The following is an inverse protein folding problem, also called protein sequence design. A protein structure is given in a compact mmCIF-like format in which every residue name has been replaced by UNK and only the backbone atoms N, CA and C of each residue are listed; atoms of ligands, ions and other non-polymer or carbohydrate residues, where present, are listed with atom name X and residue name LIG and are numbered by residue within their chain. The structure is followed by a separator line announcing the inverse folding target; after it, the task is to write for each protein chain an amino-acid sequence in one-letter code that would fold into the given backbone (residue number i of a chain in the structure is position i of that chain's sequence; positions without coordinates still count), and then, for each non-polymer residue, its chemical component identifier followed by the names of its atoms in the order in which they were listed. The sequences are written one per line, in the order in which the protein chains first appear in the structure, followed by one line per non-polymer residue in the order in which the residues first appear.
data_IF_809986397389
#
_entry.id   IF_809986397389
#
_cell.length_a   1.000
_cell.length_b   1.000
_cell.length_c   1.000
_cell.angle_alpha   90.00
_cell.angle_beta   90.00
_cell.angle_gamma   90.00
#
_symmetry.space_group_name_H-M   'P 1'
#
loop_
_entity.id
_entity.type
_entity.pdbx_description
1 polymer ?
2 non-polymer ?
3 water ?
#
# COMPACT_ATOMS: atom_id res chain seq x y z
N UNK A 3 1.93 16.41 13.15
CA UNK A 3 1.82 15.03 12.53
C UNK A 3 2.86 14.07 13.15
N UNK A 4 2.39 13.09 13.90
CA UNK A 4 3.26 12.24 14.68
C UNK A 4 2.67 10.80 14.82
N UNK A 5 3.39 9.81 14.32
CA UNK A 5 2.92 8.46 14.30
C UNK A 5 3.57 7.60 15.37
N UNK A 6 4.18 8.24 16.36
CA UNK A 6 4.75 7.54 17.51
C UNK A 6 3.82 6.48 18.07
N UNK A 7 4.30 5.25 18.20
CA UNK A 7 3.44 4.20 18.78
C UNK A 7 2.53 3.52 17.77
N UNK A 8 2.56 3.94 16.51
CA UNK A 8 1.60 3.42 15.54
C UNK A 8 2.26 2.34 14.71
N UNK A 9 1.48 1.29 14.48
CA UNK A 9 1.92 0.15 13.70
C UNK A 9 1.24 0.24 12.34
N UNK A 10 2.03 0.57 11.33
CA UNK A 10 1.54 0.78 9.98
C UNK A 10 2.12 -0.31 9.09
N UNK A 11 1.27 -0.99 8.34
CA UNK A 11 1.69 -1.95 7.39
C UNK A 11 1.88 -1.23 6.08
N UNK A 12 2.86 -1.65 5.29
CA UNK A 12 3.20 -0.99 4.00
C UNK A 12 3.40 -2.09 2.96
N UNK A 13 2.35 -2.34 2.22
CA UNK A 13 2.38 -3.29 1.12
C UNK A 13 2.66 -2.69 -0.23
N UNK A 14 3.48 -3.42 -0.97
CA UNK A 14 3.96 -3.04 -2.29
C UNK A 14 3.43 -4.03 -3.28
N UNK A 15 2.83 -3.51 -4.33
CA UNK A 15 2.41 -4.41 -5.41
C UNK A 15 3.09 -4.07 -6.75
N UNK A 16 3.09 -5.01 -7.68
CA UNK A 16 3.52 -4.72 -9.06
C UNK A 16 5.01 -4.95 -9.23
N UNK A 17 5.63 -4.41 -10.29
CA UNK A 17 7.10 -4.60 -10.54
C UNK A 17 8.02 -3.97 -9.46
N UNK A 18 9.04 -4.74 -9.06
CA UNK A 18 10.01 -4.34 -8.02
C UNK A 18 10.66 -2.97 -8.34
N UNK A 19 10.74 -2.60 -9.60
CA UNK A 19 11.51 -1.41 -9.98
C UNK A 19 10.68 -0.10 -9.95
N UNK A 20 9.41 -0.21 -9.55
CA UNK A 20 8.49 0.93 -9.38
C UNK A 20 8.45 1.37 -7.91
N UNK A 21 9.22 0.70 -7.04
CA UNK A 21 9.17 1.05 -5.62
C UNK A 21 10.06 2.25 -5.24
N UNK A 22 10.78 2.83 -6.19
CA UNK A 22 11.59 4.00 -5.86
C UNK A 22 10.70 5.23 -5.57
N UNK A 23 9.47 5.18 -6.04
CA UNK A 23 8.52 6.26 -5.75
C UNK A 23 7.87 6.13 -4.36
N UNK A 24 7.84 4.94 -3.75
CA UNK A 24 7.21 4.80 -2.42
C UNK A 24 8.20 4.56 -1.28
N UNK A 25 9.40 4.01 -1.51
CA UNK A 25 10.33 3.71 -0.37
C UNK A 25 10.71 4.97 0.43
N UNK A 26 10.89 6.11 -0.25
CA UNK A 26 11.13 7.35 0.51
C UNK A 26 9.95 7.68 1.44
N UNK A 27 8.73 7.27 1.05
CA UNK A 27 7.57 7.53 1.93
C UNK A 27 7.54 6.55 3.09
N UNK A 28 7.97 5.31 2.83
CA UNK A 28 8.13 4.34 3.93
C UNK A 28 9.14 4.89 4.97
N UNK A 29 10.22 5.45 4.46
CA UNK A 29 11.25 6.03 5.29
C UNK A 29 10.72 7.23 6.12
N UNK A 30 9.94 8.12 5.52
CA UNK A 30 9.30 9.20 6.29
C UNK A 30 8.41 8.71 7.42
N UNK A 31 7.64 7.66 7.18
CA UNK A 31 6.79 7.16 8.26
C UNK A 31 7.65 6.71 9.43
N UNK A 32 8.75 6.00 9.17
CA UNK A 32 9.64 5.53 10.27
C UNK A 32 10.23 6.75 10.98
N UNK A 33 10.59 7.76 10.22
CA UNK A 33 11.15 8.99 10.79
C UNK A 33 10.15 9.77 11.61
N UNK A 34 8.87 9.70 11.24
CA UNK A 34 7.78 10.25 12.04
C UNK A 34 7.32 9.33 13.23
N UNK A 35 8.00 8.20 13.41
CA UNK A 35 7.85 7.37 14.59
C UNK A 35 7.05 6.07 14.41
N UNK A 36 6.56 5.82 13.20
CA UNK A 36 5.71 4.66 13.01
C UNK A 36 6.61 3.43 13.06
N UNK A 37 6.05 2.34 13.56
CA UNK A 37 6.59 1.02 13.34
C UNK A 37 5.99 0.46 12.04
N UNK A 38 6.85 0.27 11.03
CA UNK A 38 6.41 -0.08 9.70
C UNK A 38 6.75 -1.51 9.38
N UNK A 39 5.70 -2.28 9.10
CA UNK A 39 5.85 -3.63 8.61
C UNK A 39 5.63 -3.72 7.11
N UNK A 40 6.67 -4.14 6.36
CA UNK A 40 6.49 -4.31 4.91
C UNK A 40 5.77 -5.61 4.56
N UNK A 41 4.87 -5.51 3.60
CA UNK A 41 4.16 -6.65 3.01
C UNK A 41 4.44 -6.71 1.50
N UNK A 42 4.70 -7.89 0.96
CA UNK A 42 5.02 -8.04 -0.47
C UNK A 42 4.25 -9.21 -1.05
N UNK A 43 4.24 -9.34 -2.38
CA UNK A 43 3.20 -10.16 -3.01
C UNK A 43 3.72 -11.56 -3.22
N UNK A 44 5.03 -11.73 -3.14
CA UNK A 44 5.59 -13.07 -3.26
C UNK A 44 6.72 -13.24 -2.29
N UNK A 45 7.10 -14.52 -2.10
CA UNK A 45 8.21 -14.91 -1.26
C UNK A 45 9.44 -14.21 -1.74
N UNK A 46 10.22 -13.74 -0.78
CA UNK A 46 11.39 -12.92 -1.03
C UNK A 46 12.63 -13.80 -1.33
N UNK A 47 12.55 -15.09 -1.05
CA UNK A 47 13.62 -16.05 -1.33
C UNK A 47 13.10 -17.41 -1.65
N UNK A 48 13.72 -18.09 -2.59
CA UNK A 48 13.49 -19.51 -2.80
C UNK A 48 14.68 -20.33 -2.21
N UNK A 49 14.53 -21.64 -2.07
CA UNK A 49 15.63 -22.45 -1.57
C UNK A 49 16.84 -22.14 -2.45
N UNK A 50 16.54 -21.90 -3.71
CA UNK A 50 17.54 -21.76 -4.74
C UNK A 50 18.42 -20.53 -4.61
N UNK A 51 17.89 -19.46 -4.03
CA UNK A 51 18.51 -18.14 -4.13
C UNK A 51 19.91 -18.02 -3.54
N UNK A 52 20.83 -17.39 -4.28
CA UNK A 52 22.25 -17.18 -3.89
C UNK A 52 22.68 -15.79 -3.35
N UNK A 53 23.85 -15.75 -2.71
CA UNK A 53 24.32 -14.68 -1.78
C UNK A 53 23.94 -13.21 -2.05
N UNK A 54 24.45 -12.66 -3.15
CA UNK A 54 24.19 -11.27 -3.51
C UNK A 54 23.27 -11.17 -4.72
N UNK A 55 22.39 -12.16 -4.91
CA UNK A 55 21.42 -12.15 -6.03
C UNK A 55 20.16 -11.28 -5.72
N UNK A 56 19.88 -11.04 -4.43
CA UNK A 56 18.64 -10.36 -4.03
C UNK A 56 18.66 -8.94 -4.61
N UNK A 57 17.56 -8.54 -5.21
CA UNK A 57 17.45 -7.24 -5.84
C UNK A 57 17.63 -6.08 -4.82
N UNK A 58 18.07 -4.93 -5.33
CA UNK A 58 18.38 -3.79 -4.48
C UNK A 58 17.20 -3.43 -3.57
N UNK A 59 15.97 -3.42 -4.13
CA UNK A 59 14.76 -3.02 -3.41
C UNK A 59 14.59 -3.73 -2.07
N UNK A 60 14.88 -5.03 -2.00
CA UNK A 60 14.78 -5.74 -0.72
C UNK A 60 15.76 -5.17 0.29
N UNK A 61 17.02 -5.05 -0.12
CA UNK A 61 18.04 -4.43 0.72
C UNK A 61 17.57 -3.04 1.21
N UNK A 62 17.02 -2.23 0.30
CA UNK A 62 16.52 -0.90 0.66
C UNK A 62 15.43 -0.93 1.73
N UNK A 63 14.47 -1.83 1.60
CA UNK A 63 13.46 -2.02 2.67
C UNK A 63 14.14 -2.33 3.99
N UNK A 64 15.12 -3.23 3.94
CA UNK A 64 15.82 -3.69 5.16
C UNK A 64 16.65 -2.59 5.83
N UNK A 65 17.04 -1.58 5.06
CA UNK A 65 17.72 -0.39 5.57
C UNK A 65 16.74 0.61 6.19
N UNK A 66 15.47 0.58 5.79
CA UNK A 66 14.45 1.47 6.33
C UNK A 66 13.84 0.94 7.63
N UNK A 67 13.53 -0.36 7.67
CA UNK A 67 12.84 -0.96 8.79
C UNK A 67 13.35 -2.38 9.08
N UNK A 68 13.43 -2.71 10.35
CA UNK A 68 13.87 -4.04 10.82
C UNK A 68 12.67 -4.98 11.02
N UNK A 69 11.44 -4.50 10.85
CA UNK A 69 10.31 -5.44 10.92
C UNK A 69 10.43 -6.50 9.81
N UNK A 70 10.31 -7.80 10.14
CA UNK A 70 10.30 -8.83 9.10
C UNK A 70 9.27 -8.56 7.98
N UNK A 71 9.73 -8.72 6.74
CA UNK A 71 8.93 -8.57 5.55
C UNK A 71 7.88 -9.69 5.51
N UNK A 72 6.61 -9.32 5.40
CA UNK A 72 5.55 -10.30 5.35
C UNK A 72 5.36 -10.67 3.89
N UNK A 73 5.80 -11.87 3.54
CA UNK A 73 5.81 -12.34 2.19
C UNK A 73 5.07 -13.66 1.97
N UNK A 74 4.16 -14.03 2.88
CA UNK A 74 3.40 -15.27 2.77
C UNK A 74 2.07 -15.07 3.48
N UNK A 75 1.09 -15.91 3.14
CA UNK A 75 -0.22 -15.88 3.77
C UNK A 75 -0.14 -16.18 5.25
N UNK A 76 0.67 -17.18 5.62
CA UNK A 76 0.90 -17.55 7.02
C UNK A 76 1.38 -16.39 7.85
N UNK A 77 2.32 -15.63 7.28
CA UNK A 77 2.87 -14.47 8.00
C UNK A 77 1.89 -13.29 8.10
N UNK A 78 0.98 -13.17 7.13
CA UNK A 78 0.04 -12.04 7.05
C UNK A 78 -1.14 -12.22 7.94
N UNK A 79 -1.55 -13.47 8.13
CA UNK A 79 -2.81 -13.74 8.84
C UNK A 79 -2.92 -13.26 10.30
N UNK A 80 -1.83 -13.35 11.08
CA UNK A 80 -1.86 -12.88 12.47
C UNK A 80 -2.09 -11.40 12.64
N UNK A 81 -1.89 -10.60 11.58
CA UNK A 81 -2.27 -9.17 11.64
C UNK A 81 -3.77 -8.88 11.81
N UNK A 82 -4.60 -9.93 11.79
CA UNK A 82 -5.99 -9.85 12.22
C UNK A 82 -6.11 -10.01 13.73
N UNK A 83 -6.00 -11.25 14.22
CA UNK A 83 -6.28 -11.49 15.64
C UNK A 83 -5.13 -11.22 16.64
N UNK A 84 -3.86 -11.30 16.22
CA UNK A 84 -2.72 -11.26 17.17
C UNK A 84 -1.98 -9.96 17.21
N UNK A 85 -1.58 -9.43 16.04
CA UNK A 85 -0.69 -8.25 15.95
C UNK A 85 -1.32 -7.18 15.05
N UNK A 86 -2.45 -6.61 15.47
CA UNK A 86 -3.22 -5.78 14.55
C UNK A 86 -2.50 -4.47 14.20
N UNK A 87 -2.60 -4.06 12.94
CA UNK A 87 -2.09 -2.79 12.50
C UNK A 87 -3.06 -1.69 12.89
N UNK A 88 -2.56 -0.52 13.13
CA UNK A 88 -3.39 0.70 13.14
C UNK A 88 -3.78 1.21 11.74
N UNK A 89 -3.01 0.84 10.73
CA UNK A 89 -3.34 1.22 9.40
C UNK A 89 -2.54 0.37 8.44
N UNK A 90 -3.15 0.06 7.32
CA UNK A 90 -2.46 -0.65 6.29
C UNK A 90 -2.41 0.25 5.08
N UNK A 91 -1.23 0.39 4.49
CA UNK A 91 -1.04 1.13 3.25
C UNK A 91 -0.76 0.13 2.14
N UNK A 92 -1.33 0.35 0.95
CA UNK A 92 -0.96 -0.38 -0.25
C UNK A 92 -0.56 0.65 -1.28
N UNK A 93 0.75 0.72 -1.51
CA UNK A 93 1.28 1.63 -2.48
C UNK A 93 2.61 1.16 -3.05
N UNK A 94 2.75 1.13 -4.39
CA UNK A 94 1.73 1.39 -5.40
C UNK A 94 0.72 0.28 -5.40
N UNK A 95 -0.53 0.63 -5.73
CA UNK A 95 -1.55 -0.41 -5.97
C UNK A 95 -1.84 -0.51 -7.45
N UNK A 96 -1.43 -1.64 -8.04
CA UNK A 96 -1.55 -1.85 -9.46
C UNK A 96 -3.02 -2.10 -9.87
N UNK A 97 -3.29 -2.12 -11.16
CA UNK A 97 -4.61 -2.38 -11.66
C UNK A 97 -5.08 -3.76 -11.27
N UNK A 98 -4.19 -4.75 -11.37
CA UNK A 98 -4.53 -6.11 -10.99
C UNK A 98 -4.88 -6.19 -9.51
N UNK A 99 -4.04 -5.62 -8.64
CA UNK A 99 -4.33 -5.59 -7.21
C UNK A 99 -5.61 -4.82 -6.87
N UNK A 100 -5.84 -3.71 -7.57
CA UNK A 100 -7.07 -2.93 -7.40
C UNK A 100 -8.30 -3.77 -7.70
N UNK A 101 -8.27 -4.51 -8.79
CA UNK A 101 -9.49 -5.24 -9.06
C UNK A 101 -9.68 -6.49 -8.21
N UNK A 102 -8.59 -7.12 -7.74
CA UNK A 102 -8.71 -8.14 -6.76
C UNK A 102 -9.26 -7.56 -5.44
N UNK A 103 -8.70 -6.46 -4.94
CA UNK A 103 -9.08 -5.90 -3.67
C UNK A 103 -10.59 -5.52 -3.73
N UNK A 104 -10.99 -4.85 -4.79
CA UNK A 104 -12.33 -4.35 -4.93
C UNK A 104 -13.34 -5.45 -5.04
N UNK A 105 -12.89 -6.62 -5.48
CA UNK A 105 -13.80 -7.77 -5.67
C UNK A 105 -13.69 -8.81 -4.56
N UNK A 106 -13.00 -8.45 -3.48
CA UNK A 106 -12.89 -9.26 -2.25
C UNK A 106 -11.99 -10.49 -2.42
N UNK A 107 -11.10 -10.45 -3.39
CA UNK A 107 -10.17 -11.53 -3.51
C UNK A 107 -9.03 -11.19 -2.58
N UNK A 108 -8.45 -12.18 -2.01
CA UNK A 108 -7.47 -11.96 -1.00
C UNK A 108 -6.51 -13.07 -1.19
N UNK A 109 -5.70 -13.02 -2.24
CA UNK A 109 -4.80 -14.13 -2.55
C UNK A 109 -3.37 -13.66 -2.64
N UNK A 110 -3.01 -12.62 -1.90
CA UNK A 110 -1.63 -12.27 -1.78
C UNK A 110 -1.43 -11.80 -0.36
N UNK A 111 -0.16 -11.84 0.10
CA UNK A 111 0.11 -11.39 1.42
C UNK A 111 -0.34 -9.91 1.66
N UNK A 112 -0.19 -9.05 0.67
CA UNK A 112 -0.61 -7.67 0.77
C UNK A 112 -2.13 -7.55 0.98
N UNK A 113 -2.89 -8.27 0.18
CA UNK A 113 -4.34 -8.19 0.26
C UNK A 113 -4.80 -8.84 1.54
N UNK A 114 -4.05 -9.83 2.03
CA UNK A 114 -4.42 -10.42 3.33
C UNK A 114 -4.19 -9.44 4.46
N UNK A 115 -3.09 -8.65 4.38
CA UNK A 115 -2.89 -7.59 5.35
C UNK A 115 -4.05 -6.58 5.38
N UNK A 116 -4.51 -6.20 4.21
CA UNK A 116 -5.63 -5.28 4.07
C UNK A 116 -6.91 -5.90 4.65
N UNK A 117 -7.18 -7.13 4.29
CA UNK A 117 -8.37 -7.86 4.83
C UNK A 117 -8.29 -7.95 6.34
N UNK A 118 -7.13 -8.30 6.87
CA UNK A 118 -6.96 -8.44 8.32
C UNK A 118 -7.14 -7.08 9.05
N UNK A 119 -6.92 -5.98 8.34
CA UNK A 119 -6.99 -4.65 8.96
C UNK A 119 -8.45 -4.21 8.96
N UNK A 120 -9.12 -4.44 7.82
CA UNK A 120 -10.56 -4.19 7.66
C UNK A 120 -11.43 -5.02 8.59
N UNK A 121 -10.99 -6.23 8.92
CA UNK A 121 -11.67 -7.12 9.88
C UNK A 121 -11.88 -6.41 11.19
N UNK A 122 -10.87 -5.66 11.61
CA UNK A 122 -10.87 -4.88 12.87
C UNK A 122 -11.44 -3.46 12.75
N UNK A 123 -12.04 -3.09 11.63
CA UNK A 123 -12.52 -1.73 11.55
C UNK A 123 -11.40 -0.69 11.40
N UNK A 124 -10.19 -1.09 11.04
CA UNK A 124 -9.11 -0.16 10.94
C UNK A 124 -8.85 0.24 9.45
N UNK A 125 -8.22 1.41 9.24
CA UNK A 125 -8.13 1.98 7.90
C UNK A 125 -7.13 1.37 6.97
N UNK A 126 -7.51 1.29 5.71
CA UNK A 126 -6.58 0.94 4.65
C UNK A 126 -6.47 2.13 3.74
N UNK A 127 -5.24 2.49 3.38
CA UNK A 127 -4.93 3.65 2.54
C UNK A 127 -4.26 3.13 1.31
N UNK A 128 -4.77 3.47 0.13
CA UNK A 128 -4.27 2.96 -1.13
C UNK A 128 -3.74 4.09 -2.02
N UNK A 129 -2.62 3.82 -2.69
CA UNK A 129 -2.06 4.67 -3.75
C UNK A 129 -2.15 4.03 -5.12
N UNK A 130 -3.18 4.37 -5.89
CA UNK A 130 -3.38 3.74 -7.17
C UNK A 130 -2.31 4.08 -8.15
N UNK A 131 -2.11 3.17 -9.07
CA UNK A 131 -1.17 3.40 -10.15
C UNK A 131 -1.45 2.41 -11.27
N UNK A 132 -2.35 2.77 -12.17
CA UNK A 132 -2.71 1.90 -13.28
C UNK A 132 -3.19 2.73 -14.48
N UNK A 133 -2.84 2.24 -15.67
CA UNK A 133 -3.21 2.88 -16.92
C UNK A 133 -4.66 2.57 -17.38
N UNK A 134 -5.40 1.80 -16.59
CA UNK A 134 -6.82 1.50 -16.90
C UNK A 134 -7.76 2.01 -15.80
N UNK A 135 -7.26 2.90 -14.96
CA UNK A 135 -8.05 3.41 -13.86
C UNK A 135 -9.39 4.07 -14.34
N UNK A 136 -9.40 4.81 -15.47
CA UNK A 136 -10.67 5.42 -15.95
C UNK A 136 -11.37 4.55 -16.97
N UNK A 137 -10.81 3.39 -17.23
CA UNK A 137 -11.43 2.34 -18.09
C UNK A 137 -12.02 1.23 -17.22
N UNK A 138 -11.54 0.00 -17.39
CA UNK A 138 -12.16 -1.16 -16.73
C UNK A 138 -12.01 -1.15 -15.23
N UNK A 139 -10.98 -0.49 -14.75
CA UNK A 139 -10.84 -0.37 -13.28
C UNK A 139 -11.68 0.72 -12.56
N UNK A 140 -12.34 1.59 -13.32
CA UNK A 140 -13.10 2.73 -12.80
C UNK A 140 -14.11 2.33 -11.74
N UNK A 141 -14.89 1.30 -12.01
CA UNK A 141 -15.88 0.87 -11.03
C UNK A 141 -15.27 0.30 -9.74
N UNK A 142 -14.10 -0.33 -9.88
CA UNK A 142 -13.42 -0.92 -8.77
C UNK A 142 -12.92 0.20 -7.84
N UNK A 143 -12.28 1.18 -8.44
CA UNK A 143 -11.78 2.35 -7.72
C UNK A 143 -12.89 3.06 -6.99
N UNK A 144 -13.98 3.33 -7.70
CA UNK A 144 -15.07 4.08 -7.08
C UNK A 144 -15.77 3.22 -6.07
N UNK A 145 -15.86 1.93 -6.28
CA UNK A 145 -16.35 1.08 -5.22
C UNK A 145 -15.52 1.21 -3.92
N UNK A 146 -14.21 1.14 -4.04
CA UNK A 146 -13.34 1.23 -2.88
C UNK A 146 -13.44 2.60 -2.18
N UNK A 147 -13.49 3.67 -2.96
CA UNK A 147 -13.53 5.07 -2.50
C UNK A 147 -14.75 5.29 -1.61
N UNK A 148 -15.84 4.55 -1.90
CA UNK A 148 -17.11 4.68 -1.13
C UNK A 148 -17.24 3.68 0.03
N UNK A 149 -16.27 2.79 0.23
CA UNK A 149 -16.39 1.69 1.15
C UNK A 149 -15.88 2.10 2.51
N UNK A 150 -16.53 1.59 3.57
CA UNK A 150 -16.10 1.92 4.93
C UNK A 150 -14.60 1.55 5.12
N UNK A 151 -13.86 2.48 5.69
CA UNK A 151 -12.51 2.26 6.17
C UNK A 151 -11.45 2.21 5.10
N UNK A 152 -11.77 2.62 3.89
CA UNK A 152 -10.81 2.60 2.81
C UNK A 152 -10.62 4.05 2.35
N UNK A 153 -9.37 4.47 2.19
CA UNK A 153 -9.04 5.85 1.84
C UNK A 153 -7.95 5.89 0.78
N UNK A 154 -7.99 6.94 -0.04
CA UNK A 154 -7.10 7.10 -1.19
C UNK A 154 -6.09 8.24 -1.04
N UNK A 155 -4.80 7.95 -1.29
CA UNK A 155 -3.80 8.96 -1.41
C UNK A 155 -4.26 9.78 -2.64
N UNK A 156 -4.24 11.10 -2.53
CA UNK A 156 -4.75 11.91 -3.60
C UNK A 156 -4.12 11.54 -4.91
N UNK A 157 -4.90 11.59 -5.96
CA UNK A 157 -4.46 11.08 -7.27
C UNK A 157 -4.98 11.95 -8.47
N UNK A 158 -4.51 11.63 -9.66
CA UNK A 158 -4.82 12.41 -10.84
C UNK A 158 -4.31 11.72 -12.07
N UNK A 159 -4.58 12.30 -13.23
CA UNK A 159 -4.12 11.74 -14.47
C UNK A 159 -2.65 12.08 -14.65
N UNK A 160 -1.81 11.10 -14.88
CA UNK A 160 -0.41 11.44 -15.00
C UNK A 160 0.01 11.81 -16.41
N UNK A 161 -0.74 11.39 -17.43
CA UNK A 161 -0.40 11.80 -18.81
C UNK A 161 -1.61 11.65 -19.69
N UNK A 162 -2.46 12.66 -19.66
CA UNK A 162 -3.77 12.52 -20.27
C UNK A 162 -3.73 12.34 -21.79
N UNK A 163 -2.72 12.87 -22.46
CA UNK A 163 -2.68 12.79 -23.90
C UNK A 163 -2.24 11.40 -24.36
N UNK A 164 -1.31 10.78 -23.63
CA UNK A 164 -0.71 9.52 -24.00
C UNK A 164 -1.34 8.31 -23.31
N UNK A 165 -1.68 8.45 -22.04
CA UNK A 165 -2.35 7.41 -21.31
C UNK A 165 -3.67 7.95 -20.69
N UNK A 166 -4.70 8.15 -21.53
CA UNK A 166 -5.88 8.90 -21.04
C UNK A 166 -6.65 8.22 -19.90
N UNK A 167 -6.51 6.91 -19.72
CA UNK A 167 -7.16 6.20 -18.60
C UNK A 167 -6.33 6.04 -17.34
N UNK A 168 -5.11 6.58 -17.36
CA UNK A 168 -4.18 6.37 -16.29
C UNK A 168 -4.39 7.31 -15.13
N UNK A 169 -4.52 6.77 -13.91
CA UNK A 169 -4.47 7.54 -12.68
C UNK A 169 -3.32 7.05 -11.82
N UNK A 170 -2.57 7.98 -11.20
CA UNK A 170 -1.46 7.70 -10.29
C UNK A 170 -1.54 8.66 -9.08
N UNK A 171 -1.31 8.12 -7.90
CA UNK A 171 -1.30 8.88 -6.65
C UNK A 171 -0.07 9.78 -6.56
N UNK A 172 -0.21 10.88 -5.84
CA UNK A 172 0.87 11.69 -5.39
C UNK A 172 1.38 11.07 -4.12
N UNK A 173 2.48 10.35 -4.25
CA UNK A 173 2.99 9.56 -3.13
C UNK A 173 3.46 10.42 -1.98
N UNK A 174 3.90 11.64 -2.29
CA UNK A 174 4.26 12.59 -1.22
C UNK A 174 3.15 12.90 -0.25
N UNK A 175 1.90 12.78 -0.68
CA UNK A 175 0.74 12.95 0.21
C UNK A 175 0.44 11.75 1.11
N UNK A 176 1.27 10.74 1.11
CA UNK A 176 0.91 9.52 1.87
C UNK A 176 0.75 9.73 3.38
N UNK A 177 1.71 10.45 4.04
CA UNK A 177 1.54 10.62 5.46
C UNK A 177 0.35 11.39 5.88
N UNK A 178 0.06 12.44 5.17
CA UNK A 178 -1.14 13.21 5.40
C UNK A 178 -2.40 12.36 5.23
N UNK A 179 -2.43 11.49 4.22
CA UNK A 179 -3.56 10.60 3.99
C UNK A 179 -3.70 9.63 5.15
N UNK A 180 -2.59 9.13 5.66
CA UNK A 180 -2.66 8.24 6.85
C UNK A 180 -3.22 9.04 8.04
N UNK A 181 -2.71 10.24 8.24
CA UNK A 181 -3.16 11.02 9.39
C UNK A 181 -4.68 11.26 9.38
N UNK A 182 -5.24 11.54 8.21
CA UNK A 182 -6.66 11.77 8.12
C UNK A 182 -7.42 10.43 8.25
N UNK A 183 -6.88 9.38 7.66
CA UNK A 183 -7.52 8.06 7.78
C UNK A 183 -7.63 7.58 9.23
N UNK A 184 -6.60 7.84 10.01
CA UNK A 184 -6.60 7.42 11.42
C UNK A 184 -7.73 8.15 12.19
N UNK A 185 -8.17 9.32 11.71
CA UNK A 185 -9.36 10.01 12.30
C UNK A 185 -10.66 9.65 11.59
N UNK A 186 -10.63 8.69 10.69
CA UNK A 186 -11.85 8.33 10.02
C UNK A 186 -12.19 9.22 8.85
N UNK A 187 -11.21 9.91 8.27
CA UNK A 187 -11.49 10.87 7.18
C UNK A 187 -10.62 10.61 5.94
N UNK A 188 -11.21 10.88 4.78
CA UNK A 188 -10.53 11.02 3.53
C UNK A 188 -9.87 12.41 3.47
N UNK A 189 -8.56 12.43 3.25
CA UNK A 189 -7.80 13.65 3.08
C UNK A 189 -8.18 14.30 1.76
N UNK A 190 -8.27 15.63 1.78
CA UNK A 190 -8.81 16.41 0.69
C UNK A 190 -7.88 17.47 0.30
N UNK A 191 -7.82 17.84 -1.00
CA UNK A 191 -8.49 17.34 -2.16
C UNK A 191 -7.96 15.98 -2.55
N UNK A 192 -8.86 15.05 -2.83
CA UNK A 192 -8.46 13.75 -3.24
C UNK A 192 -8.12 13.74 -4.71
N UNK A 193 -8.63 14.69 -5.46
CA UNK A 193 -8.29 14.78 -6.88
C UNK A 193 -7.26 15.88 -7.01
N UNK A 194 -6.09 15.53 -7.50
CA UNK A 194 -5.05 16.52 -7.73
C UNK A 194 -4.54 16.52 -9.20
N UNK A 195 -3.68 17.48 -9.54
CA UNK A 195 -3.05 17.56 -10.88
C UNK A 195 -1.67 16.98 -10.75
N UNK A 196 -1.44 15.86 -11.40
CA UNK A 196 -0.18 15.17 -11.30
C UNK A 196 0.94 15.87 -12.06
N UNK A 197 2.06 16.09 -11.38
CA UNK A 197 3.17 16.88 -11.93
C UNK A 197 2.70 18.09 -12.72
X LIG B 1 0.22 -7.51 -9.08
X LIG B 1 0.58 -6.71 -10.33
X LIG B 1 0.37 -9.01 -9.32
X LIG B 1 1.13 -7.19 -7.91
X LIG B 1 -1.21 -7.24 -8.70
X LIG C 1 -9.77 -14.49 11.61
X LIG C 1 -8.37 -14.61 10.96
X LIG C 1 -10.79 -15.44 10.97
X LIG C 1 -9.71 -14.76 13.14
X LIG C 1 -10.30 -13.12 11.27
#
# INVERSE_FOLDING_TARGET
GHMNFAGKHVGFGLTGSHCTYHEVLPQMERLVELGAKVTPFVTHTVQTTDTKFGESSEWINKIKQITEEPIVDSMVKAEPFGPKTPLDCMVIAPMTGNSTSKFANAMTDSPVLMGAKATLRNGKPVVVGISTNDALGLNGINIMRLMATKNIYFIPFGQDNPQVKPNSLVARMEALPETIEAALRGQQYQPVLIEKFRDGS
PO4 P O1 O2 O3 O4
PO4 P O1 O2 O3 O4
#
